data_IF_744700830142
#
_entry.id   IF_744700830142
#
_cell.length_a   1.000
_cell.length_b   1.000
_cell.length_c   1.000
_cell.angle_alpha   90.00
_cell.angle_beta   90.00
_cell.angle_gamma   90.00
#
_symmetry.space_group_name_H-M   'P 1'
#
loop_
_entity.id
_entity.type
_entity.pdbx_description
1 polymer ?
#
# COMPACT_ATOMS: atom_id res chain seq x y z
N UNK A 1 13.17 -5.42 -0.23
CA UNK A 1 12.55 -4.91 -1.82
C UNK A 1 12.72 -4.05 -1.76
N UNK A 2 12.48 -3.41 -2.93
CA UNK A 2 12.89 -1.74 -2.92
C UNK A 2 11.41 -1.48 -3.45
N UNK A 3 10.24 -0.71 -3.20
CA UNK A 3 8.88 -0.28 -3.88
C UNK A 3 8.95 0.85 -4.45
N UNK A 4 7.86 0.76 -5.88
CA UNK A 4 7.52 1.68 -6.14
C UNK A 4 6.94 2.66 -5.57
N UNK A 5 6.79 3.64 -5.33
CA UNK A 5 5.89 4.68 -4.82
C UNK A 5 5.56 5.65 -5.29
N UNK A 6 4.06 5.91 -5.33
CA UNK A 6 3.08 7.24 -5.54
C UNK A 6 2.85 7.94 -4.48
N UNK A 7 3.32 9.12 -4.32
CA UNK A 7 3.29 10.28 -3.32
C UNK A 7 1.78 11.74 -4.26
N UNK A 8 1.07 11.92 -3.37
CA UNK A 8 0.47 13.45 -3.27
C UNK A 8 0.87 14.02 -1.97
N UNK A 9 1.10 15.21 -2.70
CA UNK A 9 2.11 16.08 -1.55
C UNK A 9 0.92 16.61 -0.65
N UNK A 10 1.28 17.33 0.88
CA UNK A 10 0.10 18.13 1.25
C UNK A 10 -0.53 19.40 0.60
N UNK A 11 -1.20 20.01 0.88
CA UNK A 11 -1.62 21.10 -0.24
C UNK A 11 -1.33 22.70 0.82
N UNK A 12 -1.09 21.88 1.94
CA UNK A 12 -0.95 22.88 2.98
C UNK A 12 0.53 22.43 3.66
N UNK A 13 1.18 23.31 5.12
CA UNK A 13 1.77 22.81 5.95
C UNK A 13 2.20 21.09 6.30
N UNK A 14 3.18 20.31 6.05
CA UNK A 14 3.42 18.95 6.00
C UNK A 14 2.56 18.85 7.45
N UNK A 15 2.03 17.67 7.86
CA UNK A 15 1.82 17.80 9.92
C UNK A 15 1.27 16.41 9.85
N UNK A 16 1.01 15.37 8.35
CA UNK A 16 0.43 13.97 8.95
C UNK A 16 1.19 13.34 7.70
N UNK A 17 1.56 12.49 7.90
CA UNK A 17 1.75 11.14 6.14
C UNK A 17 0.84 9.95 6.49
N UNK A 18 0.39 9.45 5.88
CA UNK A 18 -0.75 8.47 5.76
C UNK A 18 0.51 7.94 4.84
N UNK A 19 0.72 6.34 5.12
CA UNK A 19 1.41 5.06 4.35
C UNK A 19 0.26 4.57 4.07
N UNK A 20 -0.38 4.41 2.72
CA UNK A 20 -1.30 3.39 2.38
C UNK A 20 -1.45 2.46 1.25
N UNK A 21 -1.93 1.48 1.47
CA UNK A 21 -1.57 0.13 0.95
C UNK A 21 -2.42 -0.14 0.10
N UNK A 22 -2.57 -0.72 -1.01
CA UNK A 22 -3.49 -1.39 -1.70
C UNK A 22 -3.83 -3.01 -1.32
N UNK A 23 -4.74 -3.28 -2.07
CA UNK A 23 -5.19 -4.81 -2.24
C UNK A 23 -4.48 -5.32 -3.26
N UNK A 24 -4.63 -6.82 -2.78
CA UNK A 24 -4.27 -8.00 -3.75
C UNK A 24 -4.55 -7.69 -5.07
N UNK A 25 -3.39 -7.55 -6.21
CA UNK A 25 -3.56 -7.54 -7.90
C UNK A 25 -3.58 -5.61 -8.16
N UNK A 26 -3.92 -4.95 -7.15
CA UNK A 26 -3.79 -3.18 -7.24
C UNK A 26 -2.74 -3.08 -7.40
N UNK A 27 -2.33 -2.19 -7.93
CA UNK A 27 -0.87 -1.29 -7.81
C UNK A 27 -1.16 0.22 -7.22
N UNK A 28 0.06 1.01 -6.98
CA UNK A 28 0.04 2.30 -6.07
C UNK A 28 -0.55 3.50 -7.28
N UNK A 29 -0.54 3.31 -8.33
CA UNK A 29 -1.24 4.22 -9.03
C UNK A 29 -2.57 4.30 -9.26
N UNK A 30 -3.00 2.90 -9.67
CA UNK A 30 -4.72 3.10 -9.86
C UNK A 30 -5.34 3.37 -8.32
N UNK A 31 -4.93 3.05 -7.32
CA UNK A 31 -4.95 2.79 -5.70
C UNK A 31 -4.78 4.74 -5.59
N UNK A 32 -3.88 4.92 -5.64
CA UNK A 32 -3.57 6.68 -5.65
C UNK A 32 -4.82 7.40 -6.42
N UNK A 33 -4.86 7.15 -7.71
CA UNK A 33 -5.83 7.70 -8.26
C UNK A 33 -7.21 7.74 -8.06
N UNK A 34 -7.66 6.43 -6.74
CA UNK A 34 -8.80 6.07 -6.42
C UNK A 34 -9.22 6.96 -5.59
N UNK A 35 -8.51 7.65 -4.89
CA UNK A 35 -8.47 8.86 -3.63
C UNK A 35 -9.33 9.75 -4.08
N UNK A 36 -9.27 10.18 -5.15
CA UNK A 36 -10.37 11.35 -5.67
C UNK A 36 -11.65 10.99 -5.83
N UNK A 37 -12.19 9.25 -6.38
CA UNK A 37 -13.44 8.88 -6.06
C UNK A 37 -14.18 8.97 -4.65
N UNK A 38 -13.07 9.14 -3.53
CA UNK A 38 -13.30 8.94 -2.15
C UNK A 38 -14.02 10.16 -1.60
N UNK A 39 -15.25 10.36 -1.66
CA UNK A 39 -15.86 11.87 -0.66
C UNK A 39 -16.24 11.53 0.56
N UNK A 40 -16.07 12.88 0.96
CA UNK A 40 -16.61 12.97 2.46
C UNK A 40 -18.14 13.30 2.14
N UNK A 41 -18.67 13.05 3.60
CA UNK A 41 -20.55 12.87 3.43
C UNK A 41 -20.58 15.03 2.88
N UNK A 42 -19.90 15.74 3.10
CA UNK A 42 -19.99 17.00 2.39
C UNK A 42 -19.24 17.15 0.81
N UNK A 43 -18.57 16.35 0.34
CA UNK A 43 -18.68 15.53 -0.87
C UNK A 43 -16.94 16.46 -1.41
N UNK A 44 -16.27 16.33 -0.44
CA UNK A 44 -14.67 16.92 -0.48
C UNK A 44 -14.20 15.80 -0.60
N UNK A 45 -13.30 15.40 -1.92
CA UNK A 45 -12.12 14.56 -1.75
C UNK A 45 -11.25 14.46 -0.43
N UNK A 46 -10.37 13.43 -0.05
CA UNK A 46 -9.78 13.01 0.62
C UNK A 46 -8.52 14.04 1.09
N UNK A 47 -8.04 14.29 -0.18
CA UNK A 47 -6.55 15.58 -0.54
C UNK A 47 -7.42 17.09 0.18
N UNK A 48 -8.49 17.16 -0.12
CA UNK A 48 -9.43 18.49 0.46
C UNK A 48 -9.32 18.67 1.47
N UNK A 49 -9.92 17.49 2.28
CA UNK A 49 -10.60 17.14 4.22
C UNK A 49 -9.30 16.76 4.69
N UNK A 50 -8.23 16.96 3.91
CA UNK A 50 -7.39 16.83 4.68
C UNK A 50 -5.43 17.21 4.41
N UNK A 51 -5.72 18.57 3.67
CA UNK A 51 -4.85 19.50 3.26
C UNK A 51 -3.42 19.45 3.96
N UNK A 52 -3.29 19.10 5.28
CA UNK A 52 -2.14 19.38 5.73
C UNK A 52 -1.41 17.97 5.91
N UNK A 53 -2.37 16.83 5.17
CA UNK A 53 -1.71 15.37 4.90
C UNK A 53 -0.55 15.05 3.69
N UNK A 54 0.31 14.44 3.65
CA UNK A 54 1.05 13.84 2.54
C UNK A 54 0.48 12.13 2.53
N UNK A 55 -0.06 11.91 1.25
CA UNK A 55 -0.25 10.62 1.35
C UNK A 55 1.05 9.67 0.43
N UNK A 56 0.91 8.57 0.70
CA UNK A 56 2.42 7.90 0.35
C UNK A 56 1.35 6.43 -0.13
N UNK A 57 1.53 5.90 -1.71
CA UNK A 57 1.09 5.17 -2.01
C UNK A 57 2.46 3.95 -2.55
N UNK A 58 2.43 3.03 -1.40
CA UNK A 58 3.57 1.60 -1.75
C UNK A 58 2.96 0.92 -2.60
N UNK A 59 3.70 0.23 -3.95
CA UNK A 59 3.26 -0.69 -5.09
C UNK A 59 3.71 -2.23 -4.66
N UNK A 60 3.48 -3.22 -4.05
CA UNK A 60 3.39 -4.48 -3.56
C UNK A 60 4.50 -4.80 -5.05
N UNK A 61 5.10 -5.86 -4.99
CA UNK A 61 6.00 -6.80 -6.10
C UNK A 61 4.75 -7.46 -6.58
N UNK A 62 5.29 -7.72 -8.25
CA UNK A 62 4.42 -8.52 -8.66
C UNK A 62 5.37 -10.18 -8.53
N UNK A 63 4.40 -10.86 -7.30
CA UNK A 63 5.26 -12.18 -6.87
C UNK A 63 3.98 -13.35 -7.91
N UNK A 64 4.81 -14.53 -7.96
CA UNK A 64 4.62 -15.83 -8.19
C UNK A 64 3.15 -16.30 -7.11
N UNK A 65 2.23 -16.79 -7.21
CA UNK A 65 1.21 -17.41 -6.88
C UNK A 65 1.07 -18.95 -6.80
N UNK A 66 1.36 -19.42 -5.47
CA UNK A 66 1.81 -20.52 -5.50
C UNK A 66 0.74 -21.95 -5.75
N UNK A 67 -0.18 -21.48 -5.44
CA UNK A 67 -1.46 -22.03 -4.93
C UNK A 67 -1.97 -22.38 -6.60
N UNK A 68 -1.51 -21.76 -7.79
CA UNK A 68 -1.58 -21.43 -9.04
C UNK A 68 -0.34 -21.24 -10.21
N UNK A 69 0.44 -22.09 -10.15
CA UNK A 69 1.54 -21.97 -11.22
C UNK A 69 1.26 -21.69 -12.15
N UNK A 70 1.71 -20.74 -12.45
CA UNK A 70 2.29 -19.72 -14.01
C UNK A 70 1.14 -18.02 -13.78
N UNK A 71 0.53 -18.15 -12.85
CA UNK A 71 -0.12 -16.88 -12.18
C UNK A 71 0.68 -16.08 -11.52
N UNK A 72 0.91 -14.56 -11.52
CA UNK A 72 1.89 -13.62 -10.72
C UNK A 72 0.55 -12.53 -11.00
N UNK A 73 0.48 -12.07 -9.08
CA UNK A 73 0.10 -10.89 -9.19
C UNK A 73 0.91 -10.06 -8.46
N UNK A 74 0.57 -8.93 -8.49
CA UNK A 74 0.08 -7.61 -7.20
C UNK A 74 0.19 -7.97 -6.12
N UNK A 75 1.19 -8.67 -4.98
CA UNK A 75 0.66 -9.11 -3.51
C UNK A 75 2.29 -8.59 -2.26
N UNK A 76 1.43 -8.30 -1.42
CA UNK A 76 2.80 -7.90 -0.44
C UNK A 76 3.18 -9.15 0.54
N UNK A 77 2.34 -10.22 0.09
CA UNK A 77 3.01 -11.87 0.36
C UNK A 77 2.18 -13.22 -0.06
N UNK A 78 2.58 -14.02 -0.24
CA UNK A 78 1.65 -14.94 -1.59
C UNK A 78 0.24 -15.31 -0.45
N UNK A 79 -0.82 -15.44 -0.82
CA UNK A 79 -2.12 -16.37 -0.03
C UNK A 79 -2.47 -17.99 -0.36
N UNK A 80 -2.26 -18.48 -0.19
CA UNK A 80 -2.84 -19.95 -1.01
C UNK A 80 -4.02 -20.32 -1.12
N UNK A 81 -5.39 -19.85 -0.10
CA UNK A 81 -6.59 -20.27 -0.62
C UNK A 81 -6.83 -18.20 0.26
N UNK A 82 -7.69 -17.48 -0.61
CA UNK A 82 -8.13 -16.26 -0.24
C UNK A 82 -9.91 -16.37 0.48
N UNK A 83 -9.96 -17.78 0.30
CA UNK A 83 -11.63 -17.80 1.39
C UNK A 83 -11.19 -18.95 2.64
N UNK A 84 -10.15 -19.84 2.69
CA UNK A 84 -9.47 -20.17 3.92
C UNK A 84 -7.86 -20.12 3.94
N UNK A 85 -7.54 -18.86 4.57
CA UNK A 85 -6.31 -18.47 4.95
C UNK A 85 -5.67 -19.46 5.68
N UNK A 86 -5.75 -20.49 6.61
CA UNK A 86 -5.47 -21.26 7.06
C UNK A 86 -4.89 -22.20 6.40
N UNK A 87 -5.44 -22.41 4.95
CA UNK A 87 -4.66 -23.66 4.56
C UNK A 87 -3.17 -23.11 3.56
N UNK A 88 -2.25 -23.96 3.93
CA UNK A 88 -0.96 -23.49 3.81
C UNK A 88 -0.38 -22.28 4.07
N UNK A 89 -0.98 -21.69 5.63
CA UNK A 89 -0.75 -20.20 5.93
C UNK A 89 0.76 -19.94 5.96
N UNK A 90 1.46 -20.90 6.25
CA UNK A 90 2.89 -20.99 6.10
C UNK A 90 3.69 -20.29 5.00
N UNK A 91 2.97 -20.43 3.61
CA UNK A 91 3.74 -19.19 2.00
C UNK A 91 3.69 -18.16 2.57
N UNK A 92 2.87 -17.61 4.02
CA UNK A 92 2.61 -15.75 4.06
C UNK A 92 3.72 -15.60 4.18
N UNK A 93 4.67 -16.10 5.20
CA UNK A 93 5.85 -15.74 6.37
C UNK A 93 6.95 -14.85 5.51
N UNK A 94 7.22 -15.38 4.40
CA UNK A 94 8.52 -14.88 3.62
C UNK A 94 8.37 -13.70 3.40
N UNK A 95 7.06 -13.43 2.62
CA UNK A 95 6.41 -12.06 1.76
C UNK A 95 6.22 -11.08 2.70
N UNK A 96 5.84 -11.67 4.13
CA UNK A 96 4.96 -10.96 5.09
C UNK A 96 6.29 -10.02 5.78
N UNK A 97 7.69 -11.03 6.09
CA UNK A 97 8.84 -10.68 6.72
C UNK A 97 9.30 -9.46 5.64
N UNK A 98 9.39 -9.69 4.53
CA UNK A 98 9.98 -9.11 3.64
C UNK A 98 9.31 -7.51 3.74
N UNK A 99 7.85 -7.52 3.19
CA UNK A 99 6.94 -6.54 3.02
C UNK A 99 6.92 -5.55 4.21
N UNK A 100 7.18 -5.87 5.79
CA UNK A 100 7.11 -5.14 7.11
C UNK A 100 8.78 -4.78 6.78
N UNK A 101 9.39 -5.19 6.80
CA UNK A 101 10.91 -4.72 6.90
C UNK A 101 11.12 -3.71 5.57
N UNK A 102 10.34 -3.54 4.14
CA UNK A 102 10.21 -2.75 3.48
C UNK A 102 9.52 -1.73 4.06
N UNK A 103 8.07 -1.86 4.39
CA UNK A 103 7.30 -0.78 5.13
C UNK A 103 8.16 0.48 5.71
N UNK A 104 8.79 -0.64 7.16
CA UNK A 104 9.60 0.09 8.16
C UNK A 104 9.88 0.89 7.68
N UNK A 105 10.75 0.93 6.21
CA UNK A 105 12.17 1.51 5.68
C UNK A 105 11.44 2.72 5.29
N UNK A 106 10.08 2.84 4.74
CA UNK A 106 9.17 3.91 3.87
C UNK A 106 8.42 4.69 5.21
N UNK A 107 8.14 3.89 6.32
CA UNK A 107 8.25 4.73 7.44
C UNK A 107 8.92 5.43 8.40
N UNK A 108 9.93 5.09 8.22
CA UNK A 108 11.32 5.87 8.47
C UNK A 108 11.52 7.41 8.16
N UNK A 109 11.80 6.93 6.58
CA UNK A 109 12.18 8.19 5.85
C UNK A 109 10.91 9.35 5.53
N UNK A 110 9.46 8.47 5.92
CA UNK A 110 8.58 9.63 5.86
C UNK A 110 8.30 10.72 7.14
N UNK A 111 8.31 9.64 8.31
CA UNK A 111 8.66 10.71 9.59
C UNK A 111 9.82 11.81 9.81
N UNK A 112 11.00 11.27 8.89
CA UNK A 112 12.11 11.96 8.74
C UNK A 112 12.04 13.04 7.80
N UNK A 113 11.07 12.53 7.05
CA UNK A 113 10.19 13.91 5.95
C UNK A 113 9.62 14.83 6.83
N UNK A 114 8.91 14.35 7.73
CA UNK A 114 7.44 15.20 8.57
C UNK A 114 8.33 16.43 9.62
N UNK A 115 9.67 15.75 10.19
CA UNK A 115 10.51 16.38 10.82
C UNK A 115 9.88 15.63 12.23
#
# INVERSE_FOLDING_TARGET
MDLAIVTIPPLTDHTHTVVFLHGRGDNAKDFASSIHYSTTSRGLTLPEAFPSFRWVFPSAGILDVACMPGDRRSQWFDIWDVSNFKDHEEVQQPGLRESVAALRKILRSEAETLG
#
